data_IF_827289730068
#
_entry.id   IF_827289730068
#
_cell.length_a   1.000
_cell.length_b   1.000
_cell.length_c   1.000
_cell.angle_alpha   90.00
_cell.angle_beta   90.00
_cell.angle_gamma   90.00
#
_symmetry.space_group_name_H-M   'P 1'
#
loop_
_entity.id
_entity.type
_entity.pdbx_description
1 polymer ?
#
# COMPACT_ATOMS: atom_id res chain seq x y z
N UNK A 1 -5.69 -3.62 12.16
CA UNK A 1 -5.36 -4.25 11.13
C UNK A 1 -3.43 -3.56 11.10
N UNK A 2 -2.85 -5.06 11.42
CA UNK A 2 -1.34 -4.61 10.97
C UNK A 2 -1.16 -3.87 9.91
N UNK A 3 -1.96 -3.26 8.93
CA UNK A 3 -1.47 -2.17 7.88
C UNK A 3 -2.04 -1.13 7.81
N UNK A 4 -1.21 -0.10 6.94
CA UNK A 4 -2.84 1.34 6.95
C UNK A 4 -2.56 1.45 5.37
N UNK A 5 -3.76 1.44 5.51
CA UNK A 5 -4.40 2.04 4.11
C UNK A 5 -4.61 3.61 3.86
N UNK A 6 -3.55 3.95 3.11
CA UNK A 6 -3.86 5.36 3.04
C UNK A 6 -3.90 5.59 1.29
N UNK A 7 -4.53 6.79 1.54
CA UNK A 7 -5.13 7.23 -0.19
C UNK A 7 -3.95 7.97 -1.00
N UNK A 8 -3.79 7.76 -1.93
CA UNK A 8 -3.19 9.00 -2.75
C UNK A 8 -3.37 9.14 -4.30
N UNK A 9 -2.67 10.10 -4.69
CA UNK A 9 -3.48 10.40 -6.07
C UNK A 9 -2.04 10.76 -7.20
N UNK A 10 -2.22 10.39 -8.15
CA UNK A 10 -1.03 10.66 -9.11
C UNK A 10 -1.46 11.14 -10.65
N UNK A 11 -1.66 12.29 -11.00
CA UNK A 11 -1.97 13.52 -12.04
C UNK A 11 -1.93 12.26 -13.46
N UNK A 12 -2.43 12.26 -14.41
CA UNK A 12 -2.14 11.44 -14.72
C UNK A 12 -1.90 12.48 -16.28
N UNK A 13 -0.85 12.77 -17.03
CA UNK A 13 -0.02 13.59 -18.11
C UNK A 13 -0.54 12.61 -19.25
N UNK A 14 -1.06 13.47 -20.08
CA UNK A 14 -0.81 12.96 -21.72
C UNK A 14 0.55 12.18 -22.29
N UNK A 15 -0.07 11.24 -23.30
CA UNK A 15 0.92 10.69 -23.48
C UNK A 15 1.70 9.89 -22.80
N UNK A 16 1.66 9.48 -21.21
CA UNK A 16 2.56 9.14 -20.38
C UNK A 16 1.46 8.02 -19.79
N UNK A 17 2.31 6.62 -19.59
CA UNK A 17 1.02 5.19 -19.51
C UNK A 17 1.84 4.56 -18.19
N UNK A 18 3.00 4.56 -17.91
CA UNK A 18 3.50 4.38 -16.71
C UNK A 18 3.69 5.51 -15.80
N UNK A 19 3.39 5.01 -14.00
CA UNK A 19 3.70 5.78 -13.35
C UNK A 19 4.19 5.22 -12.02
N UNK A 20 5.07 5.61 -11.11
CA UNK A 20 5.62 5.02 -9.74
C UNK A 20 5.12 5.27 -8.96
N UNK A 21 4.18 4.53 -7.75
CA UNK A 21 4.16 4.45 -6.77
C UNK A 21 4.76 4.67 -5.43
N UNK A 22 4.70 5.38 -4.55
CA UNK A 22 5.67 5.31 -3.34
C UNK A 22 6.03 4.10 -3.10
N UNK A 23 7.53 3.51 -2.84
CA UNK A 23 8.51 2.52 -2.49
C UNK A 23 7.80 1.65 -1.52
N UNK A 24 7.17 1.85 -0.31
CA UNK A 24 6.28 1.40 0.91
C UNK A 24 5.07 0.83 0.41
N UNK A 25 5.04 0.96 -0.74
CA UNK A 25 3.55 0.60 -1.12
C UNK A 25 3.17 -1.20 -1.19
N UNK A 26 2.78 -1.86 -0.69
CA UNK A 26 2.45 -3.46 -0.59
C UNK A 26 1.93 -3.81 -2.09
N UNK A 27 0.69 -2.97 -2.11
CA UNK A 27 -0.50 -3.33 -3.20
C UNK A 27 -1.32 -2.05 -3.06
N UNK A 28 -1.96 -2.33 -4.21
CA UNK A 28 -3.35 -1.66 -4.17
C UNK A 28 -4.64 -1.82 -3.81
N UNK A 29 -5.45 -1.46 -2.87
CA UNK A 29 -6.92 -2.02 -2.72
C UNK A 29 -7.70 -1.84 -3.58
N UNK A 30 -7.76 -0.59 -3.60
CA UNK A 30 -8.52 0.18 -4.72
C UNK A 30 -8.26 1.22 -5.68
N UNK A 31 -9.41 1.20 -6.60
CA UNK A 31 -8.38 2.52 -7.44
C UNK A 31 -9.50 2.93 -8.30
N UNK A 32 -9.59 4.71 -8.46
CA UNK A 32 -10.93 5.02 -9.64
C UNK A 32 -10.08 6.26 -10.44
N UNK A 33 -10.41 6.90 -11.57
CA UNK A 33 -10.11 7.89 -11.88
C UNK A 33 -11.50 9.33 -11.51
N UNK A 34 -10.67 9.70 -11.33
CA UNK A 34 -11.34 10.93 -10.59
C UNK A 34 -10.91 12.52 -12.29
N UNK A 35 -12.31 12.38 -12.59
CA UNK A 35 -12.61 13.63 -13.39
C UNK A 35 -13.31 14.74 -12.94
N UNK A 36 -12.98 16.17 -13.80
CA UNK A 36 -13.32 17.32 -13.23
C UNK A 36 -13.21 17.20 -12.01
N UNK A 37 -12.26 17.13 -11.18
CA UNK A 37 -11.73 17.87 -10.32
C UNK A 37 -11.55 19.25 -9.45
N UNK A 38 -12.01 19.84 -8.42
CA UNK A 38 -11.97 20.57 -8.01
C UNK A 38 -13.51 21.55 -8.39
N UNK A 39 -14.49 20.74 -9.39
CA UNK A 39 -16.04 20.98 -9.65
C UNK A 39 -16.97 20.65 -9.03
N UNK A 40 -17.54 20.80 -7.85
CA UNK A 40 -18.72 20.00 -7.34
C UNK A 40 -19.48 19.58 -8.37
N UNK A 41 -19.68 20.11 -9.79
CA UNK A 41 -20.81 19.87 -10.40
C UNK A 41 -20.43 18.79 -11.73
N UNK A 42 -18.66 18.92 -11.90
CA UNK A 42 -18.41 18.11 -12.72
C UNK A 42 -17.69 16.94 -12.40
N UNK A 43 -17.13 16.41 -10.94
CA UNK A 43 -16.25 15.79 -10.50
C UNK A 43 -16.96 14.61 -10.46
N UNK A 44 -16.59 13.85 -11.34
CA UNK A 44 -16.91 12.21 -11.23
C UNK A 44 -15.63 11.16 -10.81
N UNK A 45 -15.75 10.09 -10.07
CA UNK A 45 -14.90 8.98 -9.65
C UNK A 45 -15.53 7.78 -10.58
N UNK A 46 -14.77 7.36 -11.46
CA UNK A 46 -15.07 6.13 -12.87
C UNK A 46 -14.48 5.47 -12.03
N UNK A 47 -14.63 3.70 -12.46
CA UNK A 47 -14.07 2.72 -11.56
C UNK A 47 -13.23 2.14 -13.43
N UNK A 48 -11.67 1.50 -12.24
CA UNK A 48 -10.67 1.08 -13.10
C UNK A 48 -10.56 0.20 -12.89
N UNK A 49 -10.43 -0.82 -13.86
CA UNK A 49 -10.46 -2.18 -14.12
C UNK A 49 -8.77 -2.67 -13.91
N UNK A 50 -8.70 -3.70 -12.71
CA UNK A 50 -7.34 -3.96 -12.05
C UNK A 50 -7.27 -5.28 -13.45
N UNK A 51 -5.77 -5.29 -14.25
CA UNK A 51 -5.75 -6.65 -15.05
C UNK A 51 -4.23 -7.12 -14.68
N UNK A 52 -3.98 -8.39 -15.38
CA UNK A 52 -2.92 -9.31 -15.11
C UNK A 52 -2.02 -8.97 -16.52
N UNK A 53 -0.61 -9.16 -15.82
CA UNK A 53 0.87 -9.28 -16.87
C UNK A 53 -0.24 -9.84 -18.20
N UNK A 54 -0.60 -11.21 -18.30
CA UNK A 54 -1.30 -11.54 -19.43
C UNK A 54 -2.21 -10.81 -20.18
N UNK A 55 -3.08 -10.51 -19.76
CA UNK A 55 -4.11 -9.34 -20.01
C UNK A 55 -3.60 -8.25 -20.81
N UNK A 56 -2.51 -7.85 -20.16
CA UNK A 56 -1.61 -6.28 -20.61
C UNK A 56 -1.31 -6.62 -21.69
N UNK A 57 -0.53 -7.76 -21.50
CA UNK A 57 0.87 -7.82 -23.20
C UNK A 57 -0.04 -8.55 -24.32
N UNK A 58 -1.67 -9.66 -23.93
CA UNK A 58 -2.72 -9.31 -25.35
C UNK A 58 -3.22 -8.22 -25.84
N UNK A 59 -2.90 -6.74 -25.36
CA UNK A 59 -3.59 -5.37 -25.79
C UNK A 59 -2.56 -5.32 -27.42
N UNK A 60 -3.32 -5.49 -27.98
CA UNK A 60 -2.49 -5.08 -29.20
C UNK A 60 -2.23 -3.89 -29.48
N UNK A 61 -2.95 -2.53 -29.19
CA UNK A 61 -1.79 -1.36 -29.53
C UNK A 61 -2.15 -0.80 -28.08
N UNK A 62 -1.07 -0.87 -27.83
CA UNK A 62 -0.76 0.04 -25.92
C UNK A 62 -0.74 1.51 -26.43
N UNK A 63 -0.57 1.81 -27.57
CA UNK A 63 -0.19 3.31 -27.80
C UNK A 63 -1.80 4.08 -27.71
N UNK A 64 -2.88 3.58 -27.93
CA UNK A 64 -4.42 3.73 -28.17
C UNK A 64 -4.80 5.02 -26.95
N UNK A 65 -4.74 5.83 -27.34
CA UNK A 65 -5.59 7.28 -26.42
C UNK A 65 -6.61 7.25 -26.21
N UNK A 66 -7.01 7.58 -24.98
CA UNK A 66 -7.94 7.81 -24.50
C UNK A 66 -8.36 8.27 -23.07
N UNK A 67 -9.63 7.99 -22.04
CA UNK A 67 -9.56 7.92 -20.43
C UNK A 67 -9.14 6.45 -20.30
N UNK A 68 -7.87 6.28 -19.46
CA UNK A 68 -7.88 5.19 -18.92
C UNK A 68 -8.84 4.41 -18.31
N UNK A 69 -9.13 2.96 -18.52
CA UNK A 69 -10.07 2.14 -17.92
C UNK A 69 -9.30 0.97 -17.58
N UNK A 70 -8.03 0.81 -17.57
CA UNK A 70 -7.62 -0.39 -17.18
C UNK A 70 -6.47 0.52 -16.47
N UNK A 71 -5.54 -0.99 -15.69
CA UNK A 71 -4.84 -0.43 -14.86
C UNK A 71 -3.84 -1.79 -14.52
N UNK A 72 -2.75 -1.83 -14.71
CA UNK A 72 -1.82 -3.18 -14.47
C UNK A 72 -0.75 -2.77 -13.42
N UNK A 73 -0.66 -3.47 -12.43
CA UNK A 73 0.23 -2.84 -11.07
C UNK A 73 1.01 -4.00 -11.28
N UNK A 74 2.81 -3.38 -10.90
CA UNK A 74 4.04 -4.16 -11.22
C UNK A 74 4.15 -4.07 -9.94
N UNK A 75 4.45 -5.08 -8.95
CA UNK A 75 5.23 -5.03 -7.36
C UNK A 75 6.52 -5.51 -8.06
N UNK A 76 7.29 -3.89 -8.32
CA UNK A 76 8.83 -3.97 -8.32
C UNK A 76 9.68 -4.04 -6.94
N UNK A 77 10.89 -4.58 -6.93
CA UNK A 77 11.51 -4.87 -6.01
C UNK A 77 11.32 -3.15 -4.59
N UNK A 78 12.29 -2.57 -6.10
CA UNK A 78 12.73 -0.55 -5.06
C UNK A 78 11.37 0.02 -5.47
N UNK A 79 10.76 0.30 -6.59
CA UNK A 79 9.20 1.29 -6.12
C UNK A 79 8.59 0.49 -7.52
N UNK A 80 7.02 0.30 -6.49
CA UNK A 80 5.93 -0.51 -7.48
C UNK A 80 5.75 0.53 -8.42
N UNK A 81 4.99 0.39 -10.00
CA UNK A 81 5.23 0.78 -10.38
C UNK A 81 3.70 0.70 -11.17
N UNK A 82 2.66 1.13 -11.79
CA UNK A 82 1.32 1.40 -12.49
C UNK A 82 1.58 1.83 -13.79
N UNK A 83 0.59 0.82 -14.79
CA UNK A 83 0.57 1.04 -16.29
C UNK A 83 -0.78 0.92 -16.58
N UNK A 84 -1.50 2.21 -17.04
CA UNK A 84 -2.73 2.97 -17.16
C UNK A 84 -2.77 2.14 -18.80
N UNK A 85 -4.07 1.92 -19.48
CA UNK A 85 -4.68 1.68 -20.96
C UNK A 85 -5.91 2.16 -21.20
N UNK A 86 -6.89 3.03 -22.06
CA UNK A 86 -5.66 3.77 -22.63
C UNK A 86 -5.18 4.63 -22.17
N UNK A 87 -3.75 5.25 -23.21
CA UNK A 87 -2.61 5.97 -22.67
C UNK A 87 -3.71 7.26 -22.56
N UNK A 88 -3.66 8.18 -21.41
CA UNK A 88 -4.19 9.47 -21.40
C UNK A 88 -3.97 10.15 -22.40
N UNK A 89 -5.38 10.99 -23.12
CA UNK A 89 -4.93 12.15 -24.47
C UNK A 89 -5.14 13.11 -23.97
N UNK A 90 -5.61 13.79 -22.38
CA UNK A 90 -5.23 14.77 -22.24
C UNK A 90 -4.94 14.98 -20.93
N UNK A 91 -4.39 16.44 -20.46
CA UNK A 91 -4.19 17.16 -19.00
C UNK A 91 -2.19 17.02 -19.15
N UNK A 92 -1.99 17.49 -17.94
CA UNK A 92 -0.94 17.90 -17.36
C UNK A 92 -0.31 18.06 -16.36
N UNK A 93 0.68 17.57 -15.65
CA UNK A 93 0.69 17.34 -14.22
C UNK A 93 0.31 18.44 -13.30
N UNK A 94 0.19 19.83 -13.63
CA UNK A 94 -0.77 20.50 -12.97
C UNK A 94 -2.12 21.06 -13.35
N UNK A 95 -2.52 20.78 -14.23
CA UNK A 95 -3.70 20.73 -14.98
C UNK A 95 -4.47 19.24 -15.23
N UNK A 96 -4.18 18.27 -14.53
CA UNK A 96 -4.80 16.93 -14.72
C UNK A 96 -6.38 16.80 -15.31
N UNK A 97 -6.63 16.09 -16.64
CA UNK A 97 -8.01 15.62 -16.89
C UNK A 97 -8.47 14.69 -16.27
N UNK A 98 -7.33 13.71 -15.72
CA UNK A 98 -7.80 12.58 -15.63
C UNK A 98 -6.68 12.43 -14.44
N UNK A 99 -7.37 11.99 -12.52
CA UNK A 99 -6.20 11.88 -11.54
C UNK A 99 -6.53 10.31 -11.34
N UNK A 100 -5.89 9.44 -11.10
CA UNK A 100 -5.73 8.30 -10.65
C UNK A 100 -5.48 8.32 -9.47
N UNK A 101 -6.88 8.15 -8.35
CA UNK A 101 -7.06 8.05 -6.77
C UNK A 101 -7.14 6.85 -6.88
N UNK A 102 -6.51 6.33 -5.69
CA UNK A 102 -5.77 4.95 -5.01
C UNK A 102 -5.69 4.76 -3.66
N UNK A 103 -6.27 3.69 -3.24
CA UNK A 103 -5.91 3.40 -1.83
C UNK A 103 -5.31 1.75 -1.91
N UNK A 104 -3.75 2.21 -0.89
CA UNK A 104 -3.05 1.48 -0.71
C UNK A 104 -2.56 1.20 0.18
N UNK A 105 -2.45 -0.21 0.25
CA UNK A 105 -1.70 -0.90 1.61
C UNK A 105 -0.12 -0.84 1.77
N UNK A 106 -0.24 0.13 2.33
CA UNK A 106 1.43 0.77 3.06
C UNK A 106 2.44 -0.36 4.14
N UNK A 107 3.40 -0.32 3.84
CA UNK A 107 3.94 -1.21 4.76
C UNK A 107 4.00 -0.14 6.13
N UNK A 108 4.38 -0.88 7.49
CA UNK A 108 4.68 -0.24 8.67
C UNK A 108 6.20 0.64 8.35
N UNK A 109 6.26 1.61 8.75
CA UNK A 109 7.56 1.74 8.88
C UNK A 109 8.61 1.51 9.69
N UNK A 110 9.76 1.30 9.48
CA UNK A 110 10.59 0.67 10.97
C UNK A 110 11.21 1.95 11.60
N UNK A 111 11.54 1.45 12.83
CA UNK A 111 11.91 2.49 13.45
C UNK A 111 13.47 2.55 13.59
N UNK A 112 14.07 3.18 12.37
CA UNK A 112 15.32 3.07 12.07
C UNK A 112 16.80 3.85 12.72
N UNK A 113 15.88 4.63 14.10
CA UNK A 113 16.19 5.09 14.89
C UNK A 113 16.10 5.20 16.00
N UNK A 114 17.14 4.94 17.43
CA UNK A 114 16.15 5.70 18.59
C UNK A 114 15.24 6.15 19.32
N UNK A 115 15.46 7.45 17.99
CA UNK A 115 13.93 8.67 18.09
C UNK A 115 13.07 8.65 17.55
N UNK A 116 12.99 7.78 16.12
CA UNK A 116 11.75 7.09 15.74
C UNK A 116 10.87 6.52 16.25
N UNK A 117 9.50 6.87 16.38
CA UNK A 117 8.33 6.02 17.07
C UNK A 117 7.81 5.22 16.00
N UNK A 118 7.71 3.72 16.12
CA UNK A 118 7.35 2.37 14.99
C UNK A 118 5.89 2.96 14.70
N UNK A 119 5.40 3.02 13.53
CA UNK A 119 4.27 3.09 12.83
C UNK A 119 3.11 1.66 13.17
N UNK A 120 3.09 1.91 14.40
CA UNK A 120 2.46 0.14 15.03
C UNK A 120 1.19 0.87 16.09
N UNK A 121 -0.06 0.20 15.53
CA UNK A 121 -1.22 0.75 16.71
C UNK A 121 -0.60 -0.07 18.05
N UNK A 122 -1.34 1.26 18.91
CA UNK A 122 -1.06 1.04 20.71
C UNK A 122 -1.19 -0.06 21.19
N UNK A 123 -2.27 -0.81 20.16
CA UNK A 123 -2.61 -1.94 20.33
C UNK A 123 -2.20 -3.56 20.51
N UNK A 124 -0.80 -3.23 19.66
CA UNK A 124 0.10 -3.91 19.06
C UNK A 124 1.50 -3.75 20.14
N UNK A 125 1.82 -3.07 21.15
CA UNK A 125 2.61 -2.45 21.92
C UNK A 125 3.36 -3.39 22.65
N UNK A 126 2.17 -4.05 23.42
CA UNK A 126 2.16 -5.18 24.67
C UNK A 126 3.19 -6.56 23.73
N UNK A 127 2.73 -6.65 22.51
CA UNK A 127 2.86 -7.85 22.01
C UNK A 127 4.31 -7.92 21.08
N UNK A 128 4.76 -6.18 20.69
CA UNK A 128 5.76 -5.94 20.54
C UNK A 128 7.08 -6.20 21.33
N UNK A 129 6.86 -5.65 22.86
CA UNK A 129 7.60 -5.75 23.44
C UNK A 129 7.91 -6.92 24.33
N UNK A 130 6.59 -7.98 24.62
CA UNK A 130 6.76 -9.22 24.83
C UNK A 130 7.90 -10.09 23.56
N UNK A 131 7.80 -9.72 22.01
CA UNK A 131 8.42 -10.45 21.12
C UNK A 131 9.86 -9.79 20.89
N UNK A 132 9.93 -8.75 21.52
CA UNK A 132 11.61 -8.02 21.76
C UNK A 132 12.28 -8.73 22.79
N UNK A 133 11.34 -8.39 23.91
CA UNK A 133 12.14 -9.14 24.88
C UNK A 133 12.41 -10.84 25.29
N UNK A 134 11.33 -11.62 23.80
CA UNK A 134 11.74 -13.01 23.68
C UNK A 134 12.99 -13.03 22.70
N UNK A 135 12.90 -11.91 22.33
CA UNK A 135 13.97 -12.29 20.58
C UNK A 135 15.44 -11.78 21.21
N UNK A 136 15.45 -11.07 21.88
CA UNK A 136 16.53 -10.46 23.22
C UNK A 136 17.33 -11.82 23.88
N UNK A 137 16.14 -12.63 24.22
CA UNK A 137 16.63 -13.92 25.54
C UNK A 137 16.60 -14.60 25.13
N UNK A 138 16.25 -14.76 23.44
CA UNK A 138 17.22 -16.04 22.73
C UNK A 138 18.57 -15.65 22.20
N UNK A 139 19.60 -14.71 22.43
CA UNK A 139 20.53 -14.29 21.97
C UNK A 139 21.46 -14.29 23.16
N UNK A 140 20.91 -14.31 24.67
CA UNK A 140 21.35 -14.58 26.21
C UNK A 140 21.46 -15.83 26.34
N UNK A 141 22.64 -16.87 26.82
CA UNK A 141 22.47 -18.29 27.10
C UNK A 141 21.79 -18.65 28.93
N UNK A 142 22.30 -16.91 29.16
CA UNK A 142 21.99 -16.83 30.82
C UNK A 142 20.27 -17.00 30.77
N UNK A 143 19.61 -16.68 29.83
CA UNK A 143 18.04 -16.66 30.35
C UNK A 143 17.76 -17.53 29.01
N UNK A 144 18.29 -19.00 29.12
CA UNK A 144 17.35 -19.95 28.35
C UNK A 144 16.47 -20.89 29.10
N UNK A 145 16.27 -20.78 30.32
CA UNK A 145 15.36 -21.19 31.60
C UNK A 145 14.11 -20.24 30.91
N UNK A 146 14.25 -18.65 30.55
CA UNK A 146 12.75 -18.46 30.78
C UNK A 146 12.44 -18.09 29.51
N UNK A 147 12.63 -18.96 28.25
CA UNK A 147 12.37 -18.82 26.65
C UNK A 147 10.90 -19.40 26.83
N UNK A 148 10.76 -20.62 27.36
CA UNK A 148 9.58 -20.75 27.21
C UNK A 148 8.50 -19.88 28.00
N UNK A 149 8.61 -19.54 28.63
CA UNK A 149 7.81 -18.80 29.75
C UNK A 149 7.56 -17.07 28.54
N UNK A 150 8.47 -16.55 28.21
CA UNK A 150 8.68 -15.35 27.22
C UNK A 150 7.97 -15.56 25.98
N UNK A 151 7.88 -16.54 25.24
CA UNK A 151 7.28 -17.02 24.36
C UNK A 151 5.71 -17.18 24.82
N UNK A 152 5.18 -17.78 25.86
CA UNK A 152 3.90 -18.17 26.07
C UNK A 152 3.30 -16.35 26.51
N UNK A 153 4.00 -15.63 27.31
CA UNK A 153 3.42 -14.08 27.16
C UNK A 153 3.58 -13.24 25.67
N UNK A 154 4.29 -13.86 25.29
CA UNK A 154 4.32 -13.05 23.50
C UNK A 154 3.38 -13.80 23.04
N UNK A 155 2.98 -15.15 22.68
CA UNK A 155 2.06 -15.82 22.07
C UNK A 155 0.93 -15.25 22.48
N UNK A 156 0.47 -14.87 24.24
CA UNK A 156 -0.87 -14.61 24.44
C UNK A 156 -1.42 -12.93 23.94
N UNK A 157 -0.35 -12.16 23.91
CA UNK A 157 -0.39 -10.44 23.62
C UNK A 157 -0.69 -10.70 22.39
N UNK A 158 0.19 -11.03 21.86
CA UNK A 158 0.00 -11.32 19.97
C UNK A 158 -1.47 -11.66 19.82
N UNK A 159 -2.06 -12.51 20.44
CA UNK A 159 -3.25 -13.37 19.86
C UNK A 159 -4.47 -12.35 21.06
N UNK A 160 -4.45 -11.76 21.84
CA UNK A 160 -5.04 -10.52 22.11
C UNK A 160 -5.02 -9.26 21.48
N UNK A 161 -3.54 -8.88 21.05
CA UNK A 161 -4.12 -8.02 19.93
C UNK A 161 -4.88 -8.51 18.84
N UNK A 162 -4.28 -9.31 18.32
CA UNK A 162 -5.41 -9.34 16.61
C UNK A 162 -6.72 -10.09 16.97
N UNK A 163 -7.25 -10.59 17.83
CA UNK A 163 -8.34 -10.50 18.33
C UNK A 163 -9.31 -9.42 18.44
N UNK A 164 -8.74 -8.01 19.15
CA UNK A 164 -9.08 -6.88 18.90
C UNK A 164 -9.54 -6.38 17.46
N UNK A 165 -8.21 -6.73 16.79
CA UNK A 165 -8.14 -5.91 15.22
C UNK A 165 -9.04 -6.66 14.47
N UNK A 166 -9.54 -7.81 14.72
CA UNK A 166 -10.53 -8.10 13.95
C UNK A 166 -11.72 -7.38 13.73
N UNK A 167 -12.43 -6.91 12.55
CA UNK A 167 -13.71 -6.64 12.32
C UNK A 167 -14.51 -7.21 12.80
N UNK A 168 -15.78 -6.76 13.55
CA UNK A 168 -17.23 -7.89 13.92
C UNK A 168 -18.00 -7.58 12.31
#
# INVERSE_FOLDING_TARGET
>A
NMWTIDEGTINLVEDTSEYDLPADTIDLMEQVIRTGSGNVSTQADLTISRISFPTYSSIPNKLTKGRPIQVWVQRLRDNPTITVWPVPDKGTGASPEYIFKYWRMRRIEDAGSGVQTPDMSFRFLPALMAGLAYNIAMKMPELEARLPMLKAVYDEEFNLAAAEDREK
#
